data_IF_270258050263
#
_entry.id   IF_270258050263
#
_cell.length_a   1.000
_cell.length_b   1.000
_cell.length_c   1.000
_cell.angle_alpha   90.00
_cell.angle_beta   90.00
_cell.angle_gamma   90.00
#
_symmetry.space_group_name_H-M   'P 1'
#
loop_
_entity.id
_entity.type
_entity.pdbx_description
1 polymer ?
#
# COMPACT_ATOMS: atom_id res chain seq x y z
N UNK A 1 -10.76 4.41 -6.26
CA UNK A 1 -11.83 4.87 -7.69
C UNK A 1 -11.78 3.47 -8.79
N UNK A 2 -10.46 3.10 -9.29
CA UNK A 2 -10.24 2.38 -10.23
C UNK A 2 -10.97 0.96 -9.47
N UNK A 3 -10.53 0.23 -8.77
CA UNK A 3 -10.71 -1.37 -8.11
C UNK A 3 -12.10 -1.11 -7.99
N UNK A 4 -12.37 -0.11 -7.79
CA UNK A 4 -14.64 -0.40 -7.58
C UNK A 4 -14.96 -0.04 -9.22
N UNK A 5 -14.39 0.80 -9.87
CA UNK A 5 -14.90 0.71 -10.82
C UNK A 5 -15.01 -0.39 -12.14
N UNK A 6 -13.94 -0.96 -12.31
CA UNK A 6 -13.51 -2.50 -12.38
C UNK A 6 -14.46 -4.03 -11.33
N UNK A 7 -15.12 -3.35 -10.46
CA UNK A 7 -16.17 -4.11 -9.53
C UNK A 7 -15.03 -5.56 -9.04
N UNK A 8 -14.28 -4.92 -9.27
CA UNK A 8 -12.66 -5.97 -8.37
C UNK A 8 -12.75 -5.61 -6.87
N UNK A 9 -13.56 -5.10 -6.24
CA UNK A 9 -13.10 -4.61 -4.70
C UNK A 9 -14.69 -3.85 -4.62
N UNK A 10 -15.36 -5.16 -3.52
CA UNK A 10 -16.47 -4.74 -3.03
C UNK A 10 -16.51 -3.73 -1.63
N UNK A 11 -16.38 -2.59 -1.56
CA UNK A 11 -16.02 -1.92 0.12
C UNK A 11 -17.48 -2.70 1.12
N UNK A 12 -18.39 -3.10 0.69
CA UNK A 12 -19.57 -3.55 1.64
C UNK A 12 -18.80 -5.07 2.37
N UNK A 13 -17.81 -5.94 1.16
CA UNK A 13 -17.47 -7.24 1.61
C UNK A 13 -15.81 -7.15 2.55
N UNK A 14 -16.36 -7.35 3.85
CA UNK A 14 -14.77 -8.00 4.59
C UNK A 14 -13.97 -8.54 4.15
N UNK A 15 -12.77 -8.52 3.85
CA UNK A 15 -11.76 -8.79 3.39
C UNK A 15 -11.42 -8.31 1.71
N UNK A 16 -12.41 -8.05 1.19
CA UNK A 16 -12.34 -7.86 0.25
C UNK A 16 -11.33 -6.33 -0.15
N UNK A 17 -10.36 -5.70 0.78
CA UNK A 17 -9.51 -5.14 0.43
C UNK A 17 -8.33 -5.00 1.72
N UNK A 18 -7.11 -4.94 1.34
CA UNK A 18 -6.05 -5.20 2.37
C UNK A 18 -5.28 -4.15 2.16
N UNK A 19 -4.45 -3.56 2.56
CA UNK A 19 -3.92 -2.70 2.91
C UNK A 19 -2.18 -2.54 3.18
N UNK A 20 -1.22 -2.53 2.91
CA UNK A 20 0.18 -2.89 3.50
C UNK A 20 0.82 -1.47 3.64
N UNK A 21 1.04 -0.30 4.43
CA UNK A 21 1.38 0.70 4.58
C UNK A 21 3.06 0.86 4.88
N UNK A 22 4.05 1.38 4.27
CA UNK A 22 5.59 1.72 3.89
C UNK A 22 5.69 3.19 4.86
N UNK A 23 6.28 3.55 5.88
CA UNK A 23 6.45 4.91 6.68
C UNK A 23 7.59 4.93 6.62
N UNK A 24 8.49 5.94 6.33
CA UNK A 24 9.70 6.41 7.24
C UNK A 24 10.05 7.90 7.52
N UNK A 25 10.24 8.73 8.34
CA UNK A 25 10.33 9.93 8.60
C UNK A 25 11.69 10.20 8.36
N UNK A 26 12.08 11.25 7.21
CA UNK A 26 13.30 11.82 6.64
C UNK A 26 13.41 13.04 7.36
N UNK A 27 14.83 13.75 7.95
CA UNK A 27 14.64 15.03 7.93
C UNK A 27 14.36 16.27 7.30
N UNK A 28 13.72 17.28 7.76
CA UNK A 28 13.02 18.56 7.01
C UNK A 28 14.58 19.07 6.18
N UNK A 29 15.46 19.16 6.28
CA UNK A 29 16.54 19.68 5.78
C UNK A 29 17.43 18.58 5.38
N UNK A 30 17.18 17.06 4.59
CA UNK A 30 17.26 16.39 4.02
C UNK A 30 17.41 17.00 2.24
N UNK A 31 18.39 16.81 1.79
CA UNK A 31 18.33 17.13 0.17
C UNK A 31 17.30 16.32 -0.82
N UNK A 32 16.61 17.50 -1.39
CA UNK A 32 15.57 16.66 -2.63
C UNK A 32 16.44 15.77 -3.14
N UNK A 33 17.43 15.22 -3.19
CA UNK A 33 18.23 14.37 -4.09
C UNK A 33 18.53 13.13 -3.15
N UNK A 34 17.79 12.85 -1.77
CA UNK A 34 17.52 11.42 -1.05
C UNK A 34 16.97 10.51 -2.01
N UNK A 35 17.99 9.36 -2.44
CA UNK A 35 17.88 8.71 -3.26
C UNK A 35 16.98 7.43 -2.60
N UNK A 36 16.53 6.65 -3.76
CA UNK A 36 15.49 5.78 -3.21
C UNK A 36 16.43 4.29 -2.56
N UNK A 37 18.10 4.43 -2.12
CA UNK A 37 18.34 4.01 -1.18
C UNK A 37 18.74 4.45 0.03
N UNK A 38 18.67 5.93 -0.05
CA UNK A 38 18.43 6.55 1.03
C UNK A 38 17.65 6.65 1.98
N UNK A 39 16.80 6.76 1.25
CA UNK A 39 14.82 5.86 1.65
C UNK A 39 14.74 4.53 2.27
N UNK A 40 15.48 3.73 1.81
CA UNK A 40 15.11 2.14 1.67
C UNK A 40 16.36 1.95 2.99
N UNK A 41 17.60 2.94 3.09
CA UNK A 41 18.16 2.65 4.38
C UNK A 41 17.49 3.51 5.65
N UNK A 42 16.86 4.35 5.42
CA UNK A 42 15.46 4.78 6.41
C UNK A 42 15.05 3.74 6.96
N UNK A 43 14.91 3.50 8.46
CA UNK A 43 14.38 2.54 9.48
C UNK A 43 13.30 2.94 9.38
N UNK A 44 12.18 1.78 8.28
CA UNK A 44 10.89 1.84 7.82
C UNK A 44 10.56 1.09 8.72
N UNK A 45 8.85 1.42 9.01
CA UNK A 45 7.87 0.70 9.55
C UNK A 45 6.82 0.42 8.66
N UNK A 46 6.56 -0.60 8.46
CA UNK A 46 5.66 -1.74 8.01
C UNK A 46 4.16 -1.73 8.81
N UNK A 47 2.92 -0.68 7.90
CA UNK A 47 1.92 -1.00 8.88
C UNK A 47 0.98 -1.82 8.08
N UNK A 48 0.69 -3.12 8.94
CA UNK A 48 -0.77 -4.24 8.24
C UNK A 48 -2.20 -4.38 8.70
N UNK A 49 -2.11 -4.79 8.24
CA UNK A 49 -3.80 -5.13 8.88
C UNK A 49 -4.90 -3.99 8.94
N UNK A 50 -4.55 -3.23 7.39
CA UNK A 50 -5.42 -2.18 7.22
C UNK A 50 -6.58 -2.42 6.07
N UNK A 51 -8.09 -2.33 6.57
CA UNK A 51 -9.28 -3.17 5.49
C UNK A 51 -10.11 -1.59 4.78
N UNK A 52 -9.36 -0.72 5.17
CA UNK A 52 -9.98 0.49 4.65
C UNK A 52 -9.33 1.53 3.93
N UNK A 53 -9.24 2.60 3.20
CA UNK A 53 -8.80 3.93 2.93
C UNK A 53 -8.55 4.70 3.78
N UNK A 54 -9.45 5.15 4.70
CA UNK A 54 -9.73 5.84 5.81
C UNK A 54 -8.67 5.16 6.84
N UNK A 55 -8.89 3.59 6.83
CA UNK A 55 -7.61 3.08 7.81
C UNK A 55 -6.18 3.23 7.80
N UNK A 56 -5.93 3.31 6.40
CA UNK A 56 -4.89 3.62 5.85
C UNK A 56 -4.28 5.00 6.60
N UNK A 57 -5.34 6.13 6.02
CA UNK A 57 -4.89 7.56 6.31
C UNK A 57 -5.00 7.58 7.87
N UNK A 58 -5.81 7.19 8.52
CA UNK A 58 -5.37 6.84 10.33
C UNK A 58 -4.54 5.91 10.94
N UNK A 59 -3.80 5.47 10.15
CA UNK A 59 -2.73 4.46 10.74
C UNK A 59 -0.91 4.99 10.36
N UNK A 60 -1.73 6.03 9.01
CA UNK A 60 -0.43 6.68 9.03
C UNK A 60 -0.10 7.93 9.48
N UNK A 61 -1.06 8.74 10.09
CA UNK A 61 -0.87 9.63 10.59
C UNK A 61 -0.88 9.28 12.22
N UNK A 62 -1.13 8.13 12.42
CA UNK A 62 -0.51 7.79 13.72
C UNK A 62 0.70 7.36 14.12
N UNK A 63 1.49 6.83 12.74
CA UNK A 63 2.51 6.76 12.68
C UNK A 63 3.35 7.25 13.06
N UNK A 64 2.98 8.87 11.90
CA UNK A 64 4.09 9.96 11.59
C UNK A 64 4.11 10.37 13.51
N UNK A 65 3.00 10.53 14.12
CA UNK A 65 2.92 10.93 15.27
C UNK A 65 3.60 10.18 16.25
N UNK A 66 3.40 8.75 16.71
CA UNK A 66 4.86 8.53 17.23
C UNK A 66 6.02 8.41 16.90
N UNK A 67 6.29 8.27 15.62
CA UNK A 67 7.92 8.29 14.93
C UNK A 67 7.93 9.42 15.18
N UNK A 68 7.78 11.35 15.30
CA UNK A 68 7.85 11.98 15.55
C UNK A 68 8.17 12.19 16.98
N UNK A 69 7.40 11.68 17.97
CA UNK A 69 7.46 11.87 19.07
C UNK A 69 9.15 10.60 19.94
N UNK A 70 9.07 9.95 18.98
CA UNK A 70 9.62 8.95 19.37
C UNK A 70 11.48 9.91 19.24
N UNK A 71 11.52 10.37 17.96
CA UNK A 71 12.64 11.19 17.17
C UNK A 71 13.12 12.03 18.23
N UNK A 72 11.85 12.76 18.77
CA UNK A 72 11.99 14.21 19.62
C UNK A 72 12.47 13.84 21.18
N UNK A 73 12.66 12.67 21.58
CA UNK A 73 12.72 12.20 22.60
C UNK A 73 14.31 11.47 22.86
N UNK A 74 15.10 11.06 21.22
CA UNK A 74 16.44 10.86 21.27
C UNK A 74 16.47 9.51 20.38
N UNK A 75 14.74 8.95 20.33
CA UNK A 75 15.17 7.24 20.31
C UNK A 75 15.54 7.23 19.00
N UNK A 76 15.92 6.30 18.66
CA UNK A 76 16.30 5.96 16.90
C UNK A 76 14.40 4.83 16.67
N UNK A 77 14.21 4.98 15.52
CA UNK A 77 13.48 4.54 14.47
C UNK A 77 14.31 3.00 14.30
N UNK A 78 13.87 1.73 14.41
CA UNK A 78 14.18 0.47 14.31
C UNK A 78 13.30 -0.01 13.03
N UNK A 79 13.76 -0.51 12.04
CA UNK A 79 12.88 -1.70 11.18
C UNK A 79 11.93 -2.54 11.82
N UNK A 80 10.68 -2.31 11.70
CA UNK A 80 9.56 -3.10 12.29
C UNK A 80 8.16 -3.06 11.27
N UNK A 81 7.80 -4.11 11.43
CA UNK A 81 6.42 -4.49 11.29
C UNK A 81 5.43 -4.34 12.41
N UNK A 82 4.32 -3.35 12.02
CA UNK A 82 3.30 -3.08 13.52
C UNK A 82 1.75 -3.63 12.55
N UNK A 83 0.62 -3.71 13.49
CA UNK A 83 -0.42 -3.60 12.82
C UNK A 83 -1.33 -3.19 13.27
N UNK A 84 -2.11 -2.44 12.58
CA UNK A 84 -3.14 -1.38 12.50
C UNK A 84 -3.83 -1.95 13.46
N UNK A 85 -4.20 -1.18 14.81
CA UNK A 85 -5.50 -1.92 15.61
C UNK A 85 -7.20 -0.84 15.29
N UNK A 86 -7.63 -1.11 14.40
CA UNK A 86 -8.94 -0.15 14.46
C UNK A 86 -9.79 0.26 15.86
N UNK A 87 -9.90 -0.71 16.10
CA UNK A 87 -10.91 -0.04 17.44
C UNK A 87 -10.06 0.83 18.40
N UNK A 88 -8.95 0.62 18.39
CA UNK A 88 -8.13 1.47 19.60
C UNK A 88 -7.25 2.84 18.85
N UNK A 89 -7.48 2.66 17.42
CA UNK A 89 -6.91 3.83 16.46
C UNK A 89 -5.23 3.85 16.88
N UNK A 90 -4.64 2.50 16.99
CA UNK A 90 -2.76 2.59 17.41
C UNK A 90 -2.68 1.36 16.41
N UNK A 91 -1.28 1.94 16.41
CA UNK A 91 -0.46 0.67 15.73
C UNK A 91 -0.11 -0.03 16.88
N UNK A 92 0.44 -1.95 16.72
CA UNK A 92 0.78 -2.25 17.59
C UNK A 92 2.29 -2.89 17.48
N UNK A 93 3.40 -3.26 17.49
CA UNK A 93 4.28 -3.85 17.16
C UNK A 93 3.99 -5.13 17.34
N UNK A 94 4.38 -5.86 16.12
CA UNK A 94 4.23 -7.43 15.92
C UNK A 94 5.20 -7.99 16.63
N UNK A 95 5.48 -9.09 16.47
CA UNK A 95 6.81 -9.71 17.61
C UNK A 95 7.85 -10.08 16.17
N UNK A 96 8.75 -9.57 16.69
CA UNK A 96 9.94 -9.53 15.52
C UNK A 96 10.10 -10.83 14.51
N UNK A 97 9.45 -11.35 13.63
CA UNK A 97 10.21 -12.53 13.53
C UNK A 97 11.42 -12.16 13.27
N UNK A 98 12.50 -12.90 13.55
CA UNK A 98 14.23 -13.06 13.07
C UNK A 98 14.31 -13.59 12.20
N UNK A 99 15.08 -12.73 10.88
CA UNK A 99 15.16 -13.61 9.83
C UNK A 99 14.01 -13.82 9.14
N UNK A 100 13.31 -12.67 7.98
CA UNK A 100 13.03 -13.25 6.59
C UNK A 100 13.58 -14.41 6.05
N UNK A 101 12.34 -15.44 5.94
CA UNK A 101 13.14 -16.74 5.52
C UNK A 101 12.89 -16.23 3.96
N UNK A 102 13.95 -16.56 3.34
CA UNK A 102 13.78 -16.16 1.79
C UNK A 102 12.78 -17.79 1.48
N UNK A 103 11.84 -16.81 1.21
CA UNK A 103 10.15 -17.98 0.88
C UNK A 103 10.75 -18.24 -0.50
N UNK A 104 11.61 -18.67 -0.92
CA UNK A 104 11.64 -19.41 -2.07
C UNK A 104 9.79 -20.36 -2.82
N UNK A 105 9.49 -19.36 -3.73
CA UNK A 105 8.08 -19.37 -4.44
C UNK A 105 8.65 -20.89 -5.40
N UNK A 106 7.65 -22.12 -4.86
CA UNK A 106 8.10 -23.36 -5.68
C UNK A 106 7.07 -23.29 -6.12
N UNK A 107 6.64 -23.82 -7.52
CA UNK A 107 5.82 -24.31 -8.16
C UNK A 107 4.77 -25.68 -7.30
N UNK A 108 3.40 -24.91 -7.13
CA UNK A 108 2.33 -26.38 -6.32
C UNK A 108 2.63 -27.52 -7.55
N UNK A 109 3.07 -29.10 -6.66
CA UNK A 109 3.21 -29.75 -7.70
C UNK A 109 1.50 -30.48 -8.32
N UNK A 110 0.88 -30.43 -7.52
CA UNK A 110 -0.65 -30.76 -7.21
C UNK A 110 -1.55 -29.69 -8.64
N UNK A 111 -1.04 -28.17 -8.95
CA UNK A 111 -1.49 -27.54 -9.79
C UNK A 111 -0.70 -27.58 -11.17
N UNK A 112 -1.61 -27.65 -12.61
CA UNK A 112 -0.78 -27.60 -13.26
C UNK A 112 -0.25 -25.99 -13.57
N UNK A 113 0.49 -25.58 -14.75
CA UNK A 113 0.47 -24.05 -15.21
C UNK A 113 -0.11 -23.73 -15.68
N UNK A 114 -0.77 -22.47 -15.41
CA UNK A 114 -1.76 -21.52 -15.87
C UNK A 114 -1.37 -20.68 -17.12
N UNK A 115 -1.97 -20.87 -18.12
CA UNK A 115 -1.73 -20.41 -19.44
C UNK A 115 -2.25 -18.77 -19.88
N UNK A 116 -2.36 -18.14 -19.32
CA UNK A 116 -3.23 -17.12 -18.53
C UNK A 116 -2.84 -15.96 -20.03
N UNK A 117 -1.86 -16.07 -20.85
CA UNK A 117 -1.97 -15.55 -22.44
C UNK A 117 -3.10 -15.86 -23.33
N UNK A 118 -3.92 -16.69 -22.67
CA UNK A 118 -4.83 -17.25 -24.09
C UNK A 118 -6.42 -16.33 -22.84
N UNK A 119 -6.04 -16.13 -21.75
CA UNK A 119 -7.20 -15.37 -21.36
C UNK A 119 -7.15 -14.25 -21.67
N UNK A 120 -6.09 -13.34 -21.16
CA UNK A 120 -5.76 -12.03 -21.26
C UNK A 120 -6.40 -11.67 -22.95
N UNK A 121 -5.98 -11.78 -23.95
CA UNK A 121 -6.43 -11.48 -24.88
C UNK A 121 -8.12 -11.21 -25.55
N UNK A 122 -8.99 -12.73 -24.57
CA UNK A 122 -10.23 -12.59 -24.25
C UNK A 122 -11.25 -11.40 -23.26
N UNK A 123 -10.03 -10.67 -22.40
CA UNK A 123 -10.43 -9.61 -21.44
C UNK A 123 -10.38 -8.41 -21.74
N UNK A 124 -12.21 -7.90 -22.11
CA UNK A 124 -12.15 -6.35 -22.30
C UNK A 124 -11.49 -5.65 -20.96
N UNK A 125 -10.90 -4.58 -21.07
CA UNK A 125 -10.79 -3.71 -20.10
C UNK A 125 -11.64 -2.41 -20.52
N UNK A 126 -12.47 -2.60 -19.81
CA UNK A 126 -13.39 -1.02 -19.88
C UNK A 126 -12.64 0.11 -19.69
N UNK A 127 -12.84 1.26 -20.36
CA UNK A 127 -12.65 2.45 -20.21
C UNK A 127 -12.30 2.79 -19.01
N UNK A 128 -11.11 3.76 -18.65
CA UNK A 128 -11.09 3.96 -17.15
C UNK A 128 -11.35 5.38 -17.01
N UNK A 129 -12.21 5.89 -15.75
CA UNK A 129 -12.84 6.60 -15.71
C UNK A 129 -11.58 8.23 -15.37
N UNK A 130 -10.71 7.70 -15.71
CA UNK A 130 -9.37 9.09 -15.65
C UNK A 130 -9.20 9.11 -17.58
N UNK A 131 -9.36 8.50 -17.92
CA UNK A 131 -9.52 9.07 -19.83
C UNK A 131 -10.98 9.11 -20.30
N UNK A 132 -11.94 9.18 -20.10
CA UNK A 132 -13.11 9.68 -20.21
C UNK A 132 -13.09 11.09 -20.37
N UNK A 133 -12.99 12.07 -19.72
CA UNK A 133 -12.69 13.76 -19.59
C UNK A 133 -12.09 13.92 -21.07
N UNK A 134 -11.01 13.33 -20.95
CA UNK A 134 -9.83 13.70 -22.26
C UNK A 134 -10.78 13.26 -23.61
N UNK A 135 -11.25 11.92 -24.06
CA UNK A 135 -12.25 11.84 -24.71
C UNK A 135 -13.57 12.72 -24.87
N UNK A 136 -14.51 13.04 -24.31
CA UNK A 136 -15.42 14.18 -24.24
C UNK A 136 -14.76 15.23 -24.73
N UNK A 137 -13.73 15.96 -24.02
CA UNK A 137 -13.03 16.87 -24.57
C UNK A 137 -12.97 17.22 -26.25
N UNK A 138 -12.34 16.21 -26.67
CA UNK A 138 -11.85 16.14 -27.97
C UNK A 138 -12.60 15.91 -28.49
N UNK A 139 -13.47 14.47 -28.42
CA UNK A 139 -14.35 13.98 -29.38
C UNK A 139 -15.62 14.46 -29.37
N UNK A 140 -16.06 14.88 -28.64
CA UNK A 140 -17.56 15.45 -28.17
C UNK A 140 -17.65 16.83 -27.77
N UNK A 141 -16.57 17.26 -27.76
CA UNK A 141 -16.73 19.01 -27.68
C UNK A 141 -17.52 19.85 -26.22
N UNK A 142 -17.53 18.78 -25.10
CA UNK A 142 -18.01 19.07 -23.97
C UNK A 142 -16.74 19.52 -23.08
N UNK A 143 -16.81 20.59 -22.51
CA UNK A 143 -16.05 21.33 -21.34
C UNK A 143 -16.09 19.93 -20.54
N UNK A 144 -14.35 19.93 -19.56
CA UNK A 144 -14.66 19.53 -18.46
C UNK A 144 -15.13 19.69 -17.29
#
# INVERSE_FOLDING_TARGET
>A
AILRYLEVFDPGRDGSLRVDANISLVPADAPESVTEEALAAANRTEVKNISSLKGAEQALAYEVSRQRQALRRGKQITQETRHWDESRGVTVAMRSKEAEKDYRYFAEADLPPLRVRDWRDQIAIPELPAVRPARFGEGDGLEP
#
